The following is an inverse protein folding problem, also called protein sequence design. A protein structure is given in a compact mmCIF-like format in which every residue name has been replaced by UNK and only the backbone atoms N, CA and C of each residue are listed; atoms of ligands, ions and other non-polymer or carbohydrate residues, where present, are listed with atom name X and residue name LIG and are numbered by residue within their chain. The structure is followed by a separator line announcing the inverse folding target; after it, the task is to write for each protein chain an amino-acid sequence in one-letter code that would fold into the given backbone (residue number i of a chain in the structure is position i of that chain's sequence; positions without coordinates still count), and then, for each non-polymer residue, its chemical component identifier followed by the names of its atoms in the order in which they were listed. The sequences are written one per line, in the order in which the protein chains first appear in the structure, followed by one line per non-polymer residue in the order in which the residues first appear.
data_IF_067611246670
#
_entry.id   IF_067611246670
#
_cell.length_a   1.000
_cell.length_b   1.000
_cell.length_c   1.000
_cell.angle_alpha   90.00
_cell.angle_beta   90.00
_cell.angle_gamma   90.00
#
_symmetry.space_group_name_H-M   'P 1'
#
loop_
_entity.id
_entity.type
_entity.pdbx_description
1 polymer ?
#
# COMPACT_ATOMS: atom_id res chain seq x y z
N UNK A 1 9.20 -13.64 -24.45
CA UNK A 1 8.79 -13.02 -23.14
C UNK A 1 9.45 -11.57 -22.93
N UNK A 2 8.93 -10.60 -22.85
CA UNK A 2 9.38 -9.33 -22.90
C UNK A 2 10.47 -9.39 -21.59
N UNK A 3 11.68 -8.40 -21.76
CA UNK A 3 12.78 -8.55 -20.86
C UNK A 3 12.04 -7.77 -19.14
N UNK A 4 12.37 -8.26 -18.11
CA UNK A 4 12.01 -7.87 -16.95
C UNK A 4 12.38 -6.16 -17.26
N UNK A 5 11.34 -4.98 -17.35
CA UNK A 5 11.93 -3.70 -17.14
C UNK A 5 12.46 -3.69 -15.82
N UNK A 6 13.40 -3.55 -15.93
CA UNK A 6 14.40 -2.92 -14.10
C UNK A 6 14.05 -1.37 -14.39
N UNK A 7 13.33 -1.31 -12.95
CA UNK A 7 14.05 0.42 -12.73
C UNK A 7 15.36 0.94 -12.34
N UNK A 8 15.32 2.23 -12.21
CA UNK A 8 15.98 3.01 -12.27
C UNK A 8 16.56 2.61 -10.75
N UNK A 9 17.63 2.29 -10.04
CA UNK A 9 18.22 2.43 -8.53
C UNK A 9 17.91 3.88 -8.27
N UNK A 10 16.92 3.69 -7.27
CA UNK A 10 17.48 5.24 -6.07
C UNK A 10 19.17 5.39 -5.65
N UNK A 11 18.87 6.61 -5.90
CA UNK A 11 20.08 7.24 -5.13
C UNK A 11 20.27 7.88 -3.55
N UNK A 12 21.68 8.07 -3.25
CA UNK A 12 21.58 8.93 -2.11
C UNK A 12 20.64 10.72 -1.87
N UNK A 13 20.67 10.94 -3.31
CA UNK A 13 20.14 11.95 -3.55
C UNK A 13 18.25 11.82 -3.60
N UNK A 14 18.18 10.99 -4.27
CA UNK A 14 16.20 10.62 -3.93
C UNK A 14 15.65 10.44 -2.39
N UNK A 15 16.67 9.83 -1.41
CA UNK A 15 16.69 9.82 -0.23
C UNK A 15 16.72 10.90 0.74
N UNK A 16 17.97 11.59 0.19
CA UNK A 16 18.36 12.82 0.53
C UNK A 16 16.90 14.43 0.54
N UNK A 17 16.29 14.42 -0.76
CA UNK A 17 15.03 14.83 -1.31
C UNK A 17 14.03 14.54 -0.62
N UNK A 18 13.97 13.07 -0.50
CA UNK A 18 12.72 12.89 0.67
C UNK A 18 12.67 12.95 2.02
N UNK A 19 14.07 12.80 2.68
CA UNK A 19 13.78 13.33 3.98
C UNK A 19 13.58 15.15 4.28
N UNK A 20 14.65 15.66 3.01
CA UNK A 20 14.19 16.98 2.98
C UNK A 20 12.77 17.84 3.21
N UNK A 21 11.75 17.07 1.83
CA UNK A 21 10.25 16.86 1.69
C UNK A 21 9.37 16.72 3.26
N UNK A 22 10.05 15.54 4.10
CA UNK A 22 9.58 15.27 4.87
C UNK A 22 9.95 16.16 6.24
N UNK A 23 10.89 16.70 6.15
CA UNK A 23 11.29 17.62 7.06
C UNK A 23 10.55 19.05 7.03
N UNK A 24 10.54 19.34 5.42
CA UNK A 24 9.70 20.91 5.69
C UNK A 24 8.16 20.39 5.40
N UNK A 25 7.30 19.37 5.24
CA UNK A 25 6.53 19.34 5.57
C UNK A 25 6.32 19.06 7.28
N UNK A 26 6.89 18.86 8.33
CA UNK A 26 6.96 18.74 9.44
C UNK A 26 6.31 20.51 9.87
N UNK A 27 7.91 21.20 9.50
CA UNK A 27 7.85 22.56 9.80
C UNK A 27 6.49 23.18 8.79
N UNK A 28 6.26 23.07 8.42
CA UNK A 28 4.78 23.31 7.69
C UNK A 28 3.59 22.90 8.05
N UNK A 29 3.47 21.70 9.28
CA UNK A 29 2.63 21.63 9.88
C UNK A 29 2.85 22.09 11.22
N UNK A 30 3.41 23.07 11.58
CA UNK A 30 3.74 23.26 12.81
C UNK A 30 4.75 22.28 13.58
N UNK A 31 5.23 21.21 13.19
CA UNK A 31 6.19 20.77 14.11
C UNK A 31 7.66 20.89 14.07
N UNK A 32 8.62 20.57 15.20
CA UNK A 32 9.75 20.52 14.94
C UNK A 32 10.23 19.79 14.46
N UNK A 33 9.60 18.72 13.82
CA UNK A 33 10.20 17.58 13.34
C UNK A 33 9.50 16.39 13.59
N UNK A 34 9.96 15.70 12.92
CA UNK A 34 9.73 14.16 12.68
C UNK A 34 10.51 12.62 13.30
N UNK A 35 10.65 11.75 14.06
CA UNK A 35 10.99 10.98 14.41
C UNK A 35 10.15 9.93 13.79
N UNK A 36 11.14 8.62 13.00
CA UNK A 36 10.71 7.91 12.37
C UNK A 36 11.23 6.47 12.60
N UNK A 37 10.29 5.92 13.56
CA UNK A 37 10.94 4.74 13.80
C UNK A 37 11.09 3.47 12.70
N UNK A 38 11.85 2.04 13.11
CA UNK A 38 11.34 1.02 12.18
C UNK A 38 10.61 0.90 11.78
N UNK A 39 10.15 0.79 10.21
CA UNK A 39 9.03 0.81 9.30
C UNK A 39 9.10 0.79 7.96
N UNK A 40 8.19 0.81 7.24
CA UNK A 40 7.89 1.59 5.80
C UNK A 40 8.52 2.96 5.55
N UNK A 41 7.99 3.75 6.42
CA UNK A 41 8.58 5.18 6.24
C UNK A 41 9.99 5.25 6.63
N UNK A 42 10.62 4.48 7.50
CA UNK A 42 11.99 4.77 7.37
C UNK A 42 12.79 3.89 6.36
N UNK A 43 12.21 2.90 5.65
CA UNK A 43 12.54 2.08 4.29
C UNK A 43 12.36 2.86 3.63
N UNK A 44 11.31 3.95 3.09
CA UNK A 44 11.34 5.50 2.20
C UNK A 44 11.78 5.92 2.22
N UNK A 45 12.85 6.63 3.49
CA UNK A 45 13.58 7.95 3.56
C UNK A 45 15.05 7.53 3.82
N UNK A 46 15.29 6.39 3.73
CA UNK A 46 16.55 6.01 3.91
C UNK A 46 17.00 4.45 3.37
N UNK A 47 16.27 3.76 2.57
CA UNK A 47 16.68 2.38 2.01
C UNK A 47 17.46 1.49 3.01
N UNK A 48 17.14 1.91 4.49
CA UNK A 48 17.46 1.21 5.44
C UNK A 48 16.47 0.39 5.81
N UNK A 49 16.50 -1.22 5.89
CA UNK A 49 15.55 -1.84 6.73
C UNK A 49 16.37 -2.61 8.26
N UNK A 50 16.03 -1.62 8.88
CA UNK A 50 16.50 -2.93 10.51
C UNK A 50 15.78 -4.16 10.57
N UNK A 51 16.34 -5.03 11.67
CA UNK A 51 15.76 -6.66 11.95
C UNK A 51 14.74 -5.69 13.37
N UNK A 52 13.22 -6.13 13.17
CA UNK A 52 13.11 -5.52 14.53
C UNK A 52 12.79 -6.53 15.64
N UNK A 53 13.62 -5.48 16.66
CA UNK A 53 14.03 -5.54 18.18
C UNK A 53 13.52 -4.49 18.99
N UNK A 54 13.98 -4.66 20.18
CA UNK A 54 13.48 -3.67 21.43
C UNK A 54 14.12 -2.49 21.33
N UNK A 55 15.56 -2.55 20.66
CA UNK A 55 16.31 -1.80 20.63
C UNK A 55 16.41 -0.36 20.06
N UNK A 56 16.24 0.67 20.35
CA UNK A 56 16.10 2.00 19.83
C UNK A 56 16.86 2.31 18.49
N UNK A 57 16.50 1.96 17.48
CA UNK A 57 16.67 2.77 16.24
C UNK A 57 15.58 3.96 15.88
N UNK A 58 15.96 4.97 15.47
CA UNK A 58 15.28 5.68 14.99
C UNK A 58 15.95 7.55 14.24
N UNK A 59 15.03 7.77 13.38
CA UNK A 59 15.82 8.24 12.36
C UNK A 59 14.77 10.43 12.66
N UNK A 60 15.79 11.16 13.02
CA UNK A 60 15.44 12.32 12.98
C UNK A 60 15.39 13.37 12.58
N UNK A 61 14.53 13.96 11.59
CA UNK A 61 14.23 14.69 10.56
C UNK A 61 14.16 16.56 11.08
N UNK A 62 14.52 17.15 10.86
CA UNK A 62 14.27 19.00 11.06
C UNK A 62 14.79 19.87 10.24
N UNK A 63 13.52 20.59 9.87
CA UNK A 63 13.48 21.39 8.58
C UNK A 63 15.49 22.26 8.63
N UNK A 64 15.82 22.77 7.27
CA UNK A 64 17.41 23.03 7.53
C UNK A 64 18.26 22.11 8.79
N UNK A 65 18.11 21.40 9.12
CA UNK A 65 19.62 20.13 9.57
C UNK A 65 19.32 19.11 9.07
N UNK A 66 20.89 18.69 9.11
CA UNK A 66 21.37 17.17 8.46
C UNK A 66 20.46 16.64 9.25
N UNK A 67 19.80 15.04 8.85
CA UNK A 67 19.25 13.91 9.15
C UNK A 67 19.62 13.38 10.07
N UNK A 68 19.81 12.91 10.91
CA UNK A 68 20.30 11.93 11.74
C UNK A 68 19.50 10.46 12.21
N UNK A 69 20.48 9.80 12.16
CA UNK A 69 20.07 8.04 12.46
C UNK A 69 20.80 7.42 13.80
N UNK A 70 19.62 7.58 14.75
CA UNK A 70 20.23 6.53 15.71
C UNK A 70 20.31 5.56 15.77
N UNK A 71 20.92 4.53 15.91
CA UNK A 71 21.11 3.24 15.94
C UNK A 71 22.15 2.60 16.64
N UNK A 72 21.89 1.25 17.06
CA UNK A 72 22.76 0.19 17.96
C UNK A 72 23.64 -0.04 16.99
N UNK A 73 24.47 0.40 17.65
CA UNK A 73 26.23 -0.20 17.33
C UNK A 73 26.70 -1.46 16.93
N UNK A 74 25.61 -2.22 16.99
CA UNK A 74 26.09 -3.56 16.27
C UNK A 74 24.99 -3.31 15.35
N UNK A 75 23.94 -2.87 15.00
CA UNK A 75 23.51 -2.58 13.93
C UNK A 75 23.92 -1.51 12.98
N UNK A 76 24.92 -0.63 13.19
CA UNK A 76 25.59 0.71 12.28
C UNK A 76 25.99 -0.08 11.27
N UNK A 77 26.81 -1.25 10.76
CA UNK A 77 27.25 -1.65 9.83
C UNK A 77 26.19 -1.69 9.03
N UNK A 78 25.22 -2.33 9.26
CA UNK A 78 23.90 -2.82 8.31
C UNK A 78 23.53 -1.94 7.88
N UNK A 79 23.48 -0.53 8.47
CA UNK A 79 22.28 1.00 8.05
C UNK A 79 23.79 1.82 7.11
N UNK A 80 24.92 1.48 7.65
CA UNK A 80 25.85 1.94 6.51
C UNK A 80 26.05 1.58 5.17
N UNK A 81 25.42 0.30 5.02
CA UNK A 81 25.24 -0.16 3.83
C UNK A 81 23.60 0.17 3.12
N UNK A 82 23.25 0.85 3.39
CA UNK A 82 22.06 1.29 2.93
C UNK A 82 22.21 2.57 1.95
N UNK A 83 21.17 2.66 1.11
CA UNK A 83 21.91 3.51 -0.36
C UNK A 83 21.28 5.15 0.29
N UNK A 84 20.61 5.02 0.98
CA UNK A 84 20.31 6.26 1.63
C UNK A 84 21.47 6.86 2.87
N UNK A 85 22.64 6.05 3.52
CA UNK A 85 23.47 6.40 4.20
C UNK A 85 24.20 7.43 4.21
N UNK A 86 24.88 7.71 2.88
CA UNK A 86 25.75 8.87 2.35
C UNK A 86 24.92 10.16 2.57
N UNK A 87 23.19 10.22 3.07
CA UNK A 87 22.44 11.21 3.17
C UNK A 87 22.18 11.53 4.19
N UNK A 88 22.74 10.91 4.88
CA UNK A 88 22.28 11.29 6.76
C UNK A 88 23.94 10.98 7.90
N UNK A 89 23.44 11.40 8.95
CA UNK A 89 24.62 11.24 9.84
C UNK A 89 23.96 9.80 10.74
N UNK A 90 24.48 8.98 10.89
CA UNK A 90 24.82 7.91 11.69
C UNK A 90 25.41 8.35 13.10
N UNK A 91 24.65 8.18 14.05
CA UNK A 91 24.95 8.35 15.69
C UNK A 91 24.69 7.13 16.51
N UNK A 92 25.14 6.26 16.81
CA UNK A 92 25.02 4.66 17.84
C UNK A 92 25.14 4.69 19.01
N UNK A 93 24.88 3.81 19.01
CA UNK A 93 24.89 3.86 20.98
C UNK A 93 24.88 2.04 21.36
N UNK A 94 25.50 1.85 22.51
CA UNK A 94 25.90 0.26 22.50
C UNK A 94 25.12 -0.09 23.77
N UNK A 95 24.61 -1.20 23.88
CA UNK A 95 24.32 -2.14 25.08
C UNK A 95 24.80 -1.43 26.93
N UNK A 96 24.06 -1.71 27.40
CA UNK A 96 24.22 -1.03 28.59
C UNK A 96 24.39 0.96 28.86
N UNK A 97 24.43 2.00 27.24
CA UNK A 97 23.85 2.80 27.87
C UNK A 97 22.32 3.45 27.78
N UNK A 98 22.22 4.24 27.73
CA UNK A 98 21.15 5.06 27.48
C UNK A 98 20.62 5.64 26.32
N UNK A 99 19.99 4.87 25.12
CA UNK A 99 20.11 4.86 24.17
C UNK A 99 18.78 6.74 23.84
N UNK A 100 18.06 6.70 24.65
CA UNK A 100 17.55 8.33 24.95
C UNK A 100 18.22 9.17 25.23
N UNK A 101 19.38 9.26 25.88
CA UNK A 101 20.63 10.73 25.85
C UNK A 101 20.84 10.43 24.95
N UNK A 102 21.24 9.61 23.93
CA UNK A 102 21.88 9.62 22.93
C UNK A 102 20.88 10.64 21.96
N UNK A 103 20.34 10.41 22.31
CA UNK A 103 18.75 10.82 21.00
C UNK A 103 18.21 12.52 21.59
N UNK A 104 17.95 12.89 22.93
CA UNK A 104 17.85 14.19 23.67
C UNK A 104 18.71 15.12 22.82
N UNK A 105 19.99 15.41 22.99
CA UNK A 105 20.91 16.23 22.20
C UNK A 105 19.96 16.55 20.67
N UNK A 106 19.26 15.63 20.41
CA UNK A 106 18.77 16.31 18.48
C UNK A 106 17.32 16.53 18.58
N UNK A 107 17.27 16.80 19.73
CA UNK A 107 15.67 17.47 19.99
C UNK A 107 15.69 18.85 20.79
N UNK A 108 14.35 19.45 20.15
CA UNK A 108 14.59 20.60 21.19
C UNK A 108 13.58 20.48 22.44
N UNK A 109 14.19 20.94 23.73
CA UNK A 109 13.67 21.11 24.75
C UNK A 109 12.12 21.24 25.01
N UNK A 110 11.72 21.80 24.06
CA UNK A 110 10.10 22.04 23.58
C UNK A 110 9.10 21.94 22.69
N UNK A 111 9.70 20.72 21.94
CA UNK A 111 9.17 20.53 20.28
C UNK A 111 8.38 19.86 20.34
N UNK A 112 7.54 20.10 19.64
CA UNK A 112 6.30 18.67 19.03
C UNK A 112 6.45 18.23 17.74
N UNK A 113 6.61 17.11 18.03
CA UNK A 113 7.06 16.30 17.37
C UNK A 113 6.17 15.11 16.10
N UNK A 114 6.11 14.70 15.42
CA UNK A 114 4.94 13.84 14.51
C UNK A 114 6.19 12.58 14.68
N UNK A 115 5.51 11.25 15.35
CA UNK A 115 6.27 9.98 15.87
C UNK A 115 5.51 8.86 15.10
N UNK A 116 6.65 7.81 14.07
CA UNK A 116 5.82 7.08 13.50
C UNK A 116 4.96 6.20 14.44
N UNK A 117 3.68 5.69 13.66
CA UNK A 117 2.28 5.24 14.18
C UNK A 117 2.86 3.95 15.05
N UNK A 118 3.73 3.15 14.07
CA UNK A 118 4.39 1.94 15.17
C UNK A 118 5.39 1.97 16.05
N UNK A 119 6.08 3.56 16.43
CA UNK A 119 6.67 3.73 17.35
C UNK A 119 6.68 2.73 18.46
N UNK A 120 7.10 1.46 19.57
CA UNK A 120 7.00 1.15 20.74
C UNK A 120 6.44 2.22 21.56
N UNK A 121 5.39 2.02 22.56
CA UNK A 121 4.87 3.10 23.45
C UNK A 121 6.54 3.11 24.20
N UNK A 122 7.46 1.90 24.63
CA UNK A 122 8.14 1.90 25.34
C UNK A 122 9.49 3.33 25.13
N UNK A 123 9.43 3.51 24.02
CA UNK A 123 10.67 4.75 22.72
C UNK A 123 9.85 5.79 23.32
N UNK A 124 9.14 6.50 22.91
CA UNK A 124 7.86 7.15 23.54
C UNK A 124 8.02 7.82 24.98
N UNK A 125 7.77 6.88 25.77
CA UNK A 125 7.44 6.86 27.31
C UNK A 125 9.10 7.15 27.43
N UNK A 126 10.15 6.69 27.02
CA UNK A 126 11.35 7.36 26.76
C UNK A 126 11.81 7.96 26.62
N UNK A 127 11.52 9.00 25.53
CA UNK A 127 11.68 9.89 24.83
C UNK A 127 11.10 10.87 25.87
N UNK A 128 9.90 10.97 26.47
CA UNK A 128 9.30 11.49 27.99
C UNK A 128 9.63 12.11 28.95
N UNK A 129 10.52 10.83 29.38
CA UNK A 129 11.32 11.10 30.68
C UNK A 129 12.01 11.89 30.75
N UNK A 130 12.99 11.50 29.53
CA UNK A 130 14.56 12.54 29.23
C UNK A 130 13.70 13.93 29.23
N UNK A 131 13.10 14.23 28.25
CA UNK A 131 12.39 15.26 27.51
C UNK A 131 10.85 15.93 27.85
N UNK A 132 10.89 16.13 28.93
CA UNK A 132 8.86 15.96 29.97
C UNK A 132 8.88 17.22 29.00
N UNK A 133 8.87 18.11 28.34
CA UNK A 133 8.50 19.57 28.25
C UNK A 133 7.88 19.16 26.76
N UNK A 134 8.28 17.87 25.83
CA UNK A 134 8.63 17.70 24.92
C UNK A 134 6.81 17.66 24.53
N UNK A 135 6.05 17.26 23.39
CA UNK A 135 5.02 16.88 23.22
C UNK A 135 4.86 16.17 21.30
N UNK A 136 4.08 14.90 21.24
CA UNK A 136 4.30 13.55 20.51
C UNK A 136 2.59 13.68 19.69
N UNK A 137 2.72 13.52 18.60
CA UNK A 137 1.80 13.12 17.48
C UNK A 137 1.92 12.12 16.56
N UNK A 138 0.84 11.33 15.98
CA UNK A 138 1.17 10.49 15.43
C UNK A 138 1.45 10.59 13.70
N UNK A 139 2.46 10.19 13.13
CA UNK A 139 2.61 11.11 12.19
C UNK A 139 1.46 10.85 10.85
N UNK A 140 0.84 10.09 11.36
CA UNK A 140 -0.23 9.95 9.95
C UNK A 140 -0.92 10.96 10.08
N UNK A 141 -1.35 11.40 11.59
CA UNK A 141 -2.52 12.40 11.78
C UNK A 141 -1.97 13.85 11.44
N UNK A 142 -0.22 13.69 11.48
CA UNK A 142 0.15 14.97 11.34
C UNK A 142 0.42 15.31 9.80
N UNK A 143 0.92 14.28 8.98
CA UNK A 143 1.32 14.76 8.13
C UNK A 143 0.46 13.02 6.90
N UNK A 144 -0.40 12.64 6.71
CA UNK A 144 -1.53 11.69 6.13
C UNK A 144 -0.82 11.40 4.78
N UNK A 145 -0.34 12.64 4.28
CA UNK A 145 0.21 12.29 2.97
C UNK A 145 1.15 12.31 2.47
N UNK A 146 2.32 11.63 3.56
CA UNK A 146 3.89 11.98 3.67
C UNK A 146 4.45 11.40 2.48
N UNK A 147 3.91 10.22 1.94
CA UNK A 147 4.45 9.54 0.60
C UNK A 147 3.04 8.98 -0.02
N UNK A 148 2.21 9.66 -0.06
CA UNK A 148 0.94 9.31 -1.12
C UNK A 148 1.25 10.18 -2.55
N UNK A 149 2.38 11.15 -2.82
CA UNK A 149 3.04 11.66 -3.77
C UNK A 149 4.36 10.95 -4.35
N UNK A 150 4.10 10.23 -5.74
CA UNK A 150 4.93 9.35 -6.14
C UNK A 150 6.27 10.48 -6.79
N UNK A 151 7.46 10.34 -6.23
CA UNK A 151 8.36 10.62 -7.70
C UNK A 151 8.04 9.50 -8.95
N UNK A 152 8.82 10.16 -9.83
CA UNK A 152 8.91 9.05 -11.62
C UNK A 152 9.29 7.91 -11.66
N UNK A 153 10.51 7.91 -10.16
CA UNK A 153 11.35 6.31 -10.19
C UNK A 153 10.42 5.34 -9.09
N UNK A 154 9.87 6.07 -8.38
CA UNK A 154 8.29 5.16 -7.62
C UNK A 154 7.47 4.82 -8.36
N UNK A 155 6.48 5.55 -9.14
CA UNK A 155 5.83 5.40 -10.16
C UNK A 155 6.17 3.90 -11.00
N UNK A 156 7.40 4.29 -11.71
CA UNK A 156 8.19 3.15 -12.57
C UNK A 156 8.14 1.87 -11.90
N UNK A 157 8.46 1.56 -10.75
CA UNK A 157 8.30 0.37 -9.79
C UNK A 157 6.87 0.03 -9.42
N UNK A 158 5.77 0.90 -9.65
CA UNK A 158 4.62 0.23 -9.36
C UNK A 158 3.84 0.14 -10.82
N UNK A 159 4.47 0.51 -11.75
CA UNK A 159 3.94 0.12 -12.84
C UNK A 159 4.59 -1.44 -12.87
N UNK A 160 5.75 -1.23 -12.84
CA UNK A 160 6.94 -2.85 -12.81
C UNK A 160 5.64 -4.06 -11.98
N UNK A 161 5.88 -3.36 -11.01
CA UNK A 161 4.17 -4.40 -9.58
C UNK A 161 3.32 -5.07 -10.67
N UNK A 162 2.59 -3.68 -10.85
CA UNK A 162 1.03 -3.64 -11.58
C UNK A 162 1.36 -4.99 -12.93
N UNK A 163 2.40 -4.26 -13.70
CA UNK A 163 2.85 -5.16 -14.65
C UNK A 163 2.87 -6.97 -14.60
N UNK A 164 3.82 -7.09 -13.32
CA UNK A 164 4.48 -8.40 -13.06
C UNK A 164 2.84 -9.57 -12.42
N UNK A 165 1.97 -8.33 -11.44
CA UNK A 165 0.30 -8.87 -10.97
C UNK A 165 -0.29 -9.56 -12.36
N UNK A 166 -0.73 -8.31 -13.16
CA UNK A 166 -0.98 -8.86 -14.45
C UNK A 166 -0.96 -10.06 -14.77
N UNK A 167 0.65 -10.13 -15.23
CA UNK A 167 1.01 -11.52 -15.85
C UNK A 167 1.02 -12.29 -15.00
N UNK A 168 0.85 -12.44 -13.56
CA UNK A 168 0.28 -13.90 -12.75
C UNK A 168 -1.05 -14.36 -13.15
N UNK A 169 -2.02 -12.73 -13.26
CA UNK A 169 -3.39 -13.10 -13.58
C UNK A 169 -3.50 -14.04 -15.26
N UNK A 170 -2.96 -13.48 -15.89
CA UNK A 170 -2.86 -13.84 -17.22
C UNK A 170 -2.35 -15.60 -16.95
N UNK A 171 -1.65 -15.92 -16.10
CA UNK A 171 -1.23 -17.72 -16.05
C UNK A 171 -2.37 -18.27 -14.85
N UNK A 172 -2.68 -17.73 -14.15
CA UNK A 172 -3.53 -18.40 -13.15
C UNK A 172 -4.54 -18.91 -13.84
N UNK A 173 -5.32 -18.20 -14.92
CA UNK A 173 -6.31 -18.57 -15.42
C UNK A 173 -6.29 -19.70 -16.33
N UNK A 174 -4.94 -20.01 -16.84
CA UNK A 174 -4.48 -21.24 -17.08
C UNK A 174 -4.69 -22.88 -16.51
N UNK A 175 -4.77 -22.41 -15.31
CA UNK A 175 -5.11 -23.41 -14.08
C UNK A 175 -6.58 -24.09 -14.41
N UNK A 176 -6.36 -25.67 -13.99
CA UNK A 176 -7.89 -25.67 -13.39
C UNK A 176 -7.99 -25.01 -12.28
N UNK A 177 -9.41 -24.77 -11.95
CA UNK A 177 -9.91 -24.51 -10.70
C UNK A 177 -10.88 -25.41 -9.67
N UNK A 178 -11.78 -26.03 -10.81
CA UNK A 178 -12.74 -27.13 -10.62
C UNK A 178 -12.24 -28.24 -9.15
N UNK A 179 -12.77 -28.77 -8.74
CA UNK A 179 -12.05 -29.56 -7.59
C UNK A 179 -10.95 -29.40 -6.96
N UNK A 180 -10.79 -28.43 -6.69
CA UNK A 180 -9.15 -27.66 -5.92
C UNK A 180 -9.43 -26.75 -4.87
N UNK A 181 -8.95 -27.17 -3.75
CA UNK A 181 -9.32 -26.31 -2.25
C UNK A 181 -8.60 -24.74 -2.62
N UNK A 182 -9.68 -23.87 -2.72
CA UNK A 182 -9.05 -22.20 -2.38
C UNK A 182 -7.07 -21.95 -2.50
N UNK A 183 -6.74 -22.56 -1.55
CA UNK A 183 -5.42 -22.64 -0.72
C UNK A 183 -4.81 -23.27 -2.18
N UNK A 184 -5.06 -23.89 -2.41
CA UNK A 184 -4.37 -24.45 -3.79
C UNK A 184 -4.15 -23.93 -4.66
N UNK A 185 -5.00 -23.11 -5.45
CA UNK A 185 -5.02 -21.99 -5.97
C UNK A 185 -4.61 -21.08 -5.52
N UNK A 186 -4.86 -20.58 -4.35
CA UNK A 186 -3.55 -19.30 -3.63
C UNK A 186 -2.06 -19.63 -3.48
N UNK A 187 -1.99 -20.83 -3.51
CA UNK A 187 -0.64 -21.58 -3.12
C UNK A 187 0.37 -20.91 -5.22
N UNK A 188 -0.67 -21.44 -6.03
CA UNK A 188 -0.21 -20.84 -7.14
C UNK A 188 -0.24 -19.69 -7.41
N UNK A 189 -0.78 -18.92 -7.07
CA UNK A 189 -0.94 -17.25 -7.15
C UNK A 189 0.30 -16.93 -6.71
N UNK A 190 0.56 -17.16 -5.28
CA UNK A 190 1.76 -17.25 -4.63
C UNK A 190 3.28 -17.14 -5.81
N UNK A 191 3.52 -18.51 -5.55
CA UNK A 191 4.64 -18.90 -6.70
C UNK A 191 4.54 -18.21 -7.93
N UNK A 192 3.31 -17.98 -9.01
CA UNK A 192 3.50 -17.14 -10.03
C UNK A 192 4.02 -15.64 -9.70
N UNK A 193 3.42 -15.15 -8.21
CA UNK A 193 4.15 -13.73 -8.07
C UNK A 193 5.41 -13.50 -7.67
N UNK A 194 5.93 -14.45 -6.99
CA UNK A 194 7.23 -15.02 -6.71
C UNK A 194 8.17 -14.94 -8.13
N UNK A 195 7.85 -16.11 -8.93
CA UNK A 195 7.81 -16.08 -10.78
C UNK A 195 8.24 -14.51 -11.12
N UNK A 196 7.15 -13.96 -11.29
CA UNK A 196 7.43 -12.92 -12.00
C UNK A 196 7.88 -11.39 -11.41
N UNK A 197 8.81 -11.99 -10.00
CA UNK A 197 9.56 -11.07 -9.40
C UNK A 197 9.36 -10.10 -8.41
N UNK A 198 8.41 -10.86 -7.53
CA UNK A 198 7.85 -9.82 -6.59
C UNK A 198 8.93 -10.41 -5.09
N UNK A 199 9.49 -9.45 -4.46
CA UNK A 199 10.21 -10.05 -3.60
C UNK A 199 9.78 -10.62 -2.30
N UNK A 200 8.34 -10.17 -1.82
CA UNK A 200 7.34 -9.96 -1.07
C UNK A 200 6.14 -10.57 -1.62
N UNK A 201 5.43 -11.93 -1.15
CA UNK A 201 4.01 -12.02 -1.55
C UNK A 201 3.14 -11.68 -0.05
N UNK A 202 2.29 -11.02 0.11
CA UNK A 202 1.57 -9.71 1.08
C UNK A 202 0.40 -10.50 1.13
N UNK A 203 -0.19 -10.72 0.17
CA UNK A 203 -1.76 -11.76 0.44
C UNK A 203 -2.02 -12.53 -1.10
N UNK A 204 -2.84 -13.36 -1.39
CA UNK A 204 -3.35 -14.17 -1.91
C UNK A 204 -4.86 -15.12 -1.90
N UNK A 205 -5.82 -14.20 -2.00
CA UNK A 205 -7.24 -14.23 -1.30
C UNK A 205 -7.80 -15.49 -2.53
N UNK A 206 -8.52 -16.39 -2.31
CA UNK A 206 -9.09 -16.82 -3.37
C UNK A 206 -10.52 -17.31 -2.78
N UNK A 207 -11.62 -16.39 -2.93
CA UNK A 207 -12.79 -16.62 -2.02
C UNK A 207 -14.14 -17.25 -3.41
N UNK A 208 -14.56 -18.27 -3.50
CA UNK A 208 -15.45 -19.07 -3.86
C UNK A 208 -16.94 -18.90 -3.72
N UNK A 209 -17.38 -19.10 -4.59
CA UNK A 209 -18.98 -19.61 -3.97
C UNK A 209 -19.30 -18.38 -2.79
N UNK A 210 -19.80 -18.76 -2.02
CA UNK A 210 -19.95 -18.28 -0.80
C UNK A 210 -19.09 -17.22 0.07
N UNK A 211 -17.68 -17.62 -0.13
CA UNK A 211 -16.65 -17.07 0.51
C UNK A 211 -16.38 -16.06 -0.73
N UNK A 212 -16.83 -16.04 -1.34
CA UNK A 212 -16.17 -14.42 -2.09
C UNK A 212 -17.37 -13.26 -1.74
N UNK A 213 -18.14 -13.53 -0.79
CA UNK A 213 -19.13 -12.35 -0.71
C UNK A 213 -18.89 -12.11 0.73
N UNK A 214 -17.52 -12.36 1.06
CA UNK A 214 -16.84 -11.86 2.49
C UNK A 214 -15.62 -10.89 1.30
N UNK A 215 -15.56 -10.02 1.93
CA UNK A 215 -14.20 -9.11 1.61
C UNK A 215 -13.14 -9.52 2.08
N UNK A 216 -13.15 -10.21 3.48
CA UNK A 216 -11.91 -10.38 4.26
C UNK A 216 -11.62 -11.79 4.37
N UNK A 217 -12.18 -12.67 3.20
CA UNK A 217 -11.87 -14.09 3.46
C UNK A 217 -10.33 -14.43 3.09
N UNK A 218 -9.95 -14.99 3.57
CA UNK A 218 -8.56 -15.74 3.26
C UNK A 218 -8.95 -17.20 3.02
N UNK A 219 -8.24 -17.62 1.98
CA UNK A 219 -8.24 -18.86 0.74
C UNK A 219 -8.00 -19.50 2.00
N UNK A 220 -9.55 -20.59 1.64
CA UNK A 220 -10.13 -21.87 2.93
C UNK A 220 -9.58 -23.30 2.61
N UNK A 221 -10.12 -24.29 3.24
CA UNK A 221 -10.36 -25.84 2.85
C UNK A 221 -11.29 -26.02 2.02
N UNK A 222 -12.16 -25.12 1.67
CA UNK A 222 -13.40 -25.02 0.35
C UNK A 222 -12.83 -25.48 -0.73
N UNK A 223 -13.57 -26.63 -1.30
CA UNK A 223 -13.19 -26.82 -2.88
C UNK A 223 -13.90 -26.39 -3.89
N UNK A 224 -13.53 -25.83 -4.74
CA UNK A 224 -14.40 -24.72 -5.75
C UNK A 224 -14.88 -25.87 -6.61
N UNK A 225 -16.34 -25.67 -7.18
CA UNK A 225 -17.26 -26.16 -7.41
C UNK A 225 -17.17 -25.64 -8.87
N UNK A 226 -17.89 -26.00 -9.81
CA UNK A 226 -18.11 -26.13 -11.53
C UNK A 226 -19.63 -25.15 -11.12
N UNK A 227 -19.61 -23.77 -11.41
CA UNK A 227 -20.60 -23.24 -11.27
C UNK A 227 -19.98 -21.68 -10.23
N UNK A 228 -19.43 -22.06 -9.25
CA UNK A 228 -18.85 -20.99 -8.60
C UNK A 228 -18.01 -19.58 -9.22
N UNK A 229 -18.84 -18.77 -8.59
CA UNK A 229 -17.91 -17.18 -8.88
C UNK A 229 -16.69 -17.07 -7.84
N UNK A 230 -15.85 -16.74 -8.61
CA UNK A 230 -14.46 -16.62 -7.66
C UNK A 230 -13.89 -15.76 -7.61
N UNK A 231 -13.67 -14.76 -6.59
CA UNK A 231 -12.86 -13.31 -6.36
C UNK A 231 -11.19 -14.12 -5.92
N UNK A 232 -10.53 -13.32 -7.19
CA UNK A 232 -9.27 -13.23 -7.00
C UNK A 232 -8.41 -12.23 -6.52
N UNK A 233 -8.04 -12.22 -5.72
CA UNK A 233 -7.17 -11.00 -5.10
C UNK A 233 -5.69 -11.20 -4.63
N UNK A 234 -4.67 -10.65 -5.11
CA UNK A 234 -3.59 -10.70 -4.75
C UNK A 234 -2.54 -10.17 -5.18
N UNK A 235 -1.43 -9.69 -3.96
CA UNK A 235 -0.57 -8.89 -4.88
C UNK A 235 0.43 -9.30 -3.28
N UNK A 236 2.14 -7.90 -3.34
CA UNK A 236 3.01 -7.89 -2.59
C UNK A 236 3.95 -6.90 -3.43
N UNK A 237 5.13 -7.02 -2.65
CA UNK A 237 6.21 -6.30 -3.12
C UNK A 237 6.98 -6.56 -4.31
N UNK A 238 7.29 -5.25 -5.08
CA UNK A 238 8.17 -5.72 -6.35
C UNK A 238 9.00 -4.49 -6.28
N UNK A 239 10.32 -4.73 -6.40
CA UNK A 239 11.56 -3.69 -5.99
C UNK A 239 11.21 -2.60 -4.72
N UNK A 240 10.23 -3.33 -3.73
CA UNK A 240 10.31 -2.82 -2.72
C UNK A 240 8.93 -1.98 -2.64
N UNK A 241 8.11 -2.27 -4.01
CA UNK A 241 6.37 -1.18 -4.22
C UNK A 241 5.45 -2.13 -4.38
N UNK A 242 4.28 -1.67 -4.03
CA UNK A 242 3.10 -2.69 -3.63
C UNK A 242 2.42 -3.20 -5.64
N UNK A 243 2.37 -3.87 -5.63
CA UNK A 243 0.90 -4.22 -6.81
C UNK A 243 -0.57 -5.03 -5.66
N UNK A 244 -1.00 -4.57 -6.54
CA UNK A 244 -3.12 -5.03 -6.16
C UNK A 244 -3.50 -5.41 -7.29
N UNK A 245 -4.19 -6.35 -7.15
CA UNK A 245 -5.60 -6.40 -8.01
C UNK A 245 -6.14 -8.05 -7.95
N UNK A 246 -7.63 -7.24 -8.08
CA UNK A 246 -8.44 -8.00 -8.01
C UNK A 246 -9.24 -8.29 -8.78
N UNK A 247 -9.75 -9.91 -9.49
CA UNK A 247 -10.37 -9.74 -10.77
C UNK A 247 -11.46 -11.06 -10.54
N UNK A 248 -13.04 -10.91 -10.63
CA UNK A 248 -13.57 -12.03 -10.44
C UNK A 248 -13.63 -12.88 -12.14
N UNK A 249 -13.44 -14.38 -11.13
CA UNK A 249 -13.79 -15.00 -12.75
C UNK A 249 -14.93 -16.21 -12.47
N UNK A 250 -15.24 -16.94 -13.25
CA UNK A 250 -16.41 -18.00 -13.02
C UNK A 250 -15.62 -19.29 -13.40
N UNK A 251 -16.31 -20.76 -12.67
CA UNK A 251 -16.08 -21.63 -12.98
C UNK A 251 -16.96 -22.60 -14.01
N UNK A 252 -17.02 -22.24 -15.35
CA UNK A 252 -17.88 -22.50 -16.76
C UNK A 252 -18.65 -21.62 -17.07
N UNK A 253 -20.05 -21.52 -17.31
CA UNK A 253 -21.06 -20.30 -17.62
C UNK A 253 -21.91 -19.96 -16.95
N UNK A 254 -21.44 -18.66 -16.64
CA UNK A 254 -22.48 -17.86 -15.45
C UNK A 254 -23.82 -17.76 -15.68
N UNK A 255 -24.48 -17.43 -14.65
CA UNK A 255 -26.20 -17.22 -14.80
C UNK A 255 -26.20 -15.78 -15.15
N UNK A 256 -27.10 -15.70 -16.07
CA UNK A 256 -27.85 -13.85 -16.00
C UNK A 256 -27.45 -12.98 -14.36
N UNK A 257 -28.10 -13.78 -13.78
CA UNK A 257 -27.64 -12.91 -12.36
C UNK A 257 -26.03 -12.63 -11.89
N UNK A 258 -25.08 -13.12 -12.26
CA UNK A 258 -23.75 -13.53 -12.03
C UNK A 258 -23.12 -12.33 -12.98
N UNK A 259 -23.40 -12.91 -14.52
CA UNK A 259 -23.08 -12.28 -15.54
C UNK A 259 -23.53 -10.12 -15.22
N UNK A 260 -24.78 -9.95 -15.00
CA UNK A 260 -25.81 -8.73 -14.17
C UNK A 260 -24.57 -8.74 -13.34
N UNK A 261 -24.44 -8.51 -11.77
CA UNK A 261 -23.57 -8.17 -11.07
C UNK A 261 -22.46 -8.18 -11.34
N UNK A 262 -21.84 -8.56 -12.18
CA UNK A 262 -20.42 -8.18 -12.85
C UNK A 262 -20.28 -7.00 -13.37
N UNK A 263 -21.04 -7.22 -14.59
CA UNK A 263 -21.29 -5.87 -15.61
C UNK A 263 -21.71 -4.65 -14.50
N UNK A 264 -22.13 -4.49 -13.57
CA UNK A 264 -22.34 -3.75 -12.69
C UNK A 264 -20.89 -3.17 -12.01
N UNK A 265 -20.51 -4.53 -11.32
CA UNK A 265 -19.07 -3.92 -10.70
C UNK A 265 -18.31 -3.25 -11.54
N UNK A 266 -18.24 -4.12 -12.68
CA UNK A 266 -17.61 -3.50 -13.85
C UNK A 266 -17.70 -1.90 -14.35
N UNK A 267 -18.89 -1.63 -14.33
CA UNK A 267 -19.28 0.32 -14.98
C UNK A 267 -19.11 0.87 -13.61
N UNK A 268 -19.14 0.58 -12.20
CA UNK A 268 -19.01 1.23 -11.15
C UNK A 268 -17.27 1.67 -11.27
N UNK A 269 -16.34 0.17 -11.31
CA UNK A 269 -15.17 0.19 -11.47
C UNK A 269 -14.65 1.48 -12.25
N UNK A 270 -15.47 1.36 -13.67
CA UNK A 270 -14.97 2.56 -14.87
C UNK A 270 -14.97 3.55 -14.67
N UNK A 271 -16.35 3.81 -13.68
CA UNK A 271 -16.87 5.51 -13.23
C UNK A 271 -15.74 5.65 -12.38
N UNK A 272 -15.61 4.90 -10.94
CA UNK A 272 -14.49 5.58 -10.15
C UNK A 272 -13.10 5.91 -11.23
N UNK A 273 -12.76 5.27 -11.95
CA UNK A 273 -11.11 5.10 -12.67
C UNK A 273 -11.32 6.62 -13.50
N UNK A 274 -12.50 6.92 -14.63
CA UNK A 274 -13.18 7.88 -15.06
C UNK A 274 -12.99 9.57 -14.57
N UNK A 275 -13.61 9.03 -12.98
CA UNK A 275 -13.36 10.73 -11.91
C UNK A 275 -12.06 10.77 -11.40
N UNK A 276 -10.99 10.02 -11.71
CA UNK A 276 -9.62 10.60 -11.47
C UNK A 276 -9.01 11.83 -12.31
N UNK A 277 -8.94 13.26 -11.75
CA UNK A 277 -8.00 13.80 -12.47
C UNK A 277 -7.60 14.81 -11.17
N UNK A 278 -6.48 15.35 -11.36
CA UNK A 278 -5.76 16.38 -10.51
C UNK A 278 -7.36 17.46 -9.73
N UNK A 279 -7.51 17.67 -8.68
CA UNK A 279 -8.29 18.81 -7.83
C UNK A 279 -9.25 17.52 -7.58
N UNK A 280 -9.75 16.60 -7.94
CA UNK A 280 -10.73 16.25 -7.52
C UNK A 280 -10.36 15.47 -6.11
N UNK A 281 -11.66 15.70 -5.24
CA UNK A 281 -11.62 14.98 -3.48
C UNK A 281 -11.52 13.58 -3.88
N UNK A 282 -10.81 13.27 -2.83
CA UNK A 282 -10.77 11.50 -2.82
C UNK A 282 -12.14 10.79 -2.44
N UNK A 283 -13.34 11.11 -1.80
CA UNK A 283 -14.55 11.21 -1.93
C UNK A 283 -15.24 11.02 -2.96
N UNK A 284 -14.83 12.11 -4.17
CA UNK A 284 -15.66 12.09 -5.52
C UNK A 284 -15.48 10.92 -6.08
N UNK A 285 -13.88 10.14 -6.09
CA UNK A 285 -14.04 8.59 -6.90
C UNK A 285 -14.82 7.66 -6.28
N UNK A 286 -14.83 7.95 -4.82
CA UNK A 286 -15.79 7.05 -3.98
C UNK A 286 -17.78 6.69 -4.41
N UNK A 287 -17.84 8.14 -4.51
CA UNK A 287 -19.45 8.80 -4.62
C UNK A 287 -19.29 8.09 -6.70
N UNK A 288 -18.39 8.46 -7.29
CA UNK A 288 -18.35 7.71 -8.55
C UNK A 288 -18.82 6.44 -8.68
N UNK A 289 -18.07 5.67 -8.48
CA UNK A 289 -18.10 4.26 -7.67
C UNK A 289 -19.81 3.80 -7.61
N UNK A 290 -19.76 4.28 -6.18
CA UNK A 290 -20.78 4.18 -5.53
C UNK A 290 -22.51 4.48 -5.99
N UNK A 291 -22.39 5.21 -6.93
CA UNK A 291 -23.73 6.02 -7.37
C UNK A 291 -24.20 4.96 -8.33
N UNK A 292 -23.24 3.74 -9.14
CA UNK A 292 -23.63 2.97 -10.24
C UNK A 292 -24.08 2.07 -9.19
N UNK A 293 -23.57 1.37 -8.50
CA UNK A 293 -24.00 0.21 -7.40
C UNK A 293 -25.41 0.86 -6.70
N UNK A 294 -25.61 1.61 -6.55
CA UNK A 294 -27.10 2.45 -5.93
C UNK A 294 -28.17 2.24 -7.01
N UNK A 295 -27.66 2.93 -7.88
CA UNK A 295 -28.45 2.90 -9.19
C UNK A 295 -29.35 1.63 -9.62
N UNK A 296 -28.43 0.73 -9.66
CA UNK A 296 -29.11 -0.73 -9.54
C UNK A 296 -29.34 -1.74 -8.19
N UNK A 297 -29.43 -1.29 -7.36
CA UNK A 297 -30.16 -1.60 -5.76
C UNK A 297 -29.57 -2.43 -5.04
N UNK A 298 -27.86 -2.35 -5.45
CA UNK A 298 -27.16 -2.80 -4.86
C UNK A 298 -25.96 -2.02 -3.60
N UNK A 299 -26.60 -0.76 -3.55
CA UNK A 299 -25.88 0.46 -2.59
C UNK A 299 -25.33 -0.10 -1.23
N UNK A 300 -26.14 -1.16 -0.75
CA UNK A 300 -25.94 -1.60 0.95
C UNK A 300 -25.02 -3.26 0.84
N UNK A 301 -24.62 -3.61 -0.39
CA UNK A 301 -24.21 -4.85 -0.86
C UNK A 301 -22.69 -4.18 -1.35
N UNK A 302 -22.11 -2.72 -1.28
CA UNK A 302 -20.83 -2.45 -1.26
C UNK A 302 -20.42 -1.41 0.23
N UNK A 303 -19.99 -2.67 0.73
CA UNK A 303 -19.72 -2.59 2.42
C UNK A 303 -18.59 -1.78 2.82
N UNK A 304 -17.55 -1.11 1.86
CA UNK A 304 -16.26 -0.95 2.22
C UNK A 304 -15.88 0.62 1.56
N UNK A 305 -14.71 0.76 1.75
CA UNK A 305 -14.06 2.04 0.37
C UNK A 305 -14.00 1.70 -1.13
N UNK A 306 -14.25 2.65 -1.65
CA UNK A 306 -13.89 2.60 -3.06
C UNK A 306 -12.02 2.11 -3.23
N UNK A 307 -11.41 2.53 -2.19
CA UNK A 307 -9.94 2.19 -2.69
C UNK A 307 -9.03 2.91 -1.55
N UNK A 308 -7.88 2.50 -1.52
CA UNK A 308 -6.77 2.88 -0.84
C UNK A 308 -5.06 3.22 -1.72
N UNK A 309 -4.94 4.01 -1.07
CA UNK A 309 -3.31 4.42 -1.50
C UNK A 309 -2.21 3.17 -1.61
N UNK A 310 -1.43 3.27 -2.54
CA UNK A 310 -0.46 2.04 -2.63
C UNK A 310 0.92 2.67 -3.14
N UNK A 311 1.77 1.90 -2.09
CA UNK A 311 3.14 2.54 -2.71
C UNK A 311 4.58 1.54 -2.03
N UNK A 312 4.92 1.56 -0.60
CA UNK A 312 6.28 0.78 -0.23
C UNK A 312 5.31 -0.52 0.52
N UNK A 313 3.60 0.34 0.97
CA UNK A 313 3.02 -0.60 1.29
C UNK A 313 1.70 -1.26 0.38
N UNK A 314 1.19 -2.01 0.81
CA UNK A 314 0.17 -2.55 -0.14
C UNK A 314 -1.24 -1.32 0.26
N UNK A 315 -1.42 -1.02 1.52
CA UNK A 315 -2.54 -0.01 1.86
C UNK A 315 -1.71 0.93 2.57
N UNK A 316 -2.07 2.13 1.97
CA UNK A 316 -1.47 3.21 2.72
C UNK A 316 -2.44 4.91 2.55
N UNK A 317 -2.62 6.39 3.06
CA UNK A 317 -2.57 7.09 2.84
C UNK A 317 -2.85 7.67 0.83
N UNK A 318 -3.35 8.11 0.33
CA UNK A 318 -4.98 8.33 0.56
C UNK A 318 -5.95 7.33 0.28
N UNK A 319 -7.52 7.51 1.03
CA UNK A 319 -8.42 6.28 0.90
C UNK A 319 -9.37 7.27 0.17
N UNK A 320 -9.86 6.11 -0.74
CA UNK A 320 -10.91 6.50 -1.97
C UNK A 320 -12.29 6.15 -0.80
N UNK A 321 -12.81 7.30 0.27
CA UNK A 321 -14.03 7.22 1.16
C UNK A 321 -14.93 8.41 1.11
N UNK A 322 -15.67 8.46 1.09
CA UNK A 322 -17.04 9.09 1.58
C UNK A 322 -16.27 10.07 3.06
N UNK A 323 -16.08 11.63 2.86
CA UNK A 323 -15.62 12.01 3.97
C UNK A 323 -14.48 12.68 4.04
N UNK A 324 -12.98 11.91 3.07
CA UNK A 324 -11.86 12.34 2.24
C UNK A 324 -11.88 13.27 1.66
N UNK A 325 -11.76 14.89 1.53
CA UNK A 325 -11.74 15.97 0.90
C UNK A 325 -10.92 16.53 0.73
N UNK A 326 -9.45 15.48 0.89
CA UNK A 326 -8.58 16.14 0.31
C UNK A 326 -8.09 16.00 -1.27
N UNK A 327 -7.83 17.14 -2.37
CA UNK A 327 -7.66 16.56 -3.76
C UNK A 327 -6.57 16.08 -3.82
N UNK A 328 -6.93 15.35 -4.75
CA UNK A 328 -5.63 14.40 -6.02
C UNK A 328 -4.79 15.49 -6.62
N UNK A 329 -3.48 14.66 -6.58
CA UNK A 329 -2.38 15.87 -7.12
C UNK A 329 -1.71 14.56 -7.91
N UNK A 330 -0.88 15.13 -9.27
CA UNK A 330 -0.44 14.25 -9.91
C UNK A 330 0.76 13.77 -9.39
N UNK A 331 0.68 12.49 -9.38
CA UNK A 331 2.07 11.51 -8.82
C UNK A 331 0.77 10.25 -7.80
N UNK A 332 0.06 10.80 -7.23
CA UNK A 332 -0.78 10.42 -6.14
C UNK A 332 -1.10 8.55 -6.81
N UNK A 333 -0.86 7.68 -6.26
CA UNK A 333 -1.71 6.08 -6.68
C UNK A 333 -2.07 5.60 -5.72
N UNK A 334 -3.26 4.86 -6.68
CA UNK A 334 -4.32 4.25 -5.28
C UNK A 334 -4.71 3.16 -6.00
N UNK A 335 -5.51 2.18 -5.64
CA UNK A 335 -6.66 1.30 -5.68
C UNK A 335 -7.82 2.06 -6.01
N UNK A 336 -8.82 1.37 -7.43
CA UNK A 336 -9.92 1.38 -7.39
C UNK A 336 -10.84 0.37 -8.03
N UNK A 337 -11.37 -0.49 -6.33
CA UNK A 337 -11.45 -1.82 -6.42
C UNK A 337 -13.11 -2.03 -5.29
N UNK A 338 -14.15 -1.35 -6.29
CA UNK A 338 -15.79 -1.23 -5.61
C UNK A 338 -16.11 -2.98 -5.94
N UNK A 339 -17.04 -3.10 -5.02
CA UNK A 339 -17.32 -4.55 -4.92
C UNK A 339 -18.70 -4.66 -4.59
N UNK A 340 -19.08 -5.74 -5.70
CA UNK A 340 -20.74 -6.29 -4.21
C UNK A 340 -20.41 -7.44 -3.78
N UNK A 341 -21.14 -7.44 -2.36
CA UNK A 341 -20.99 -8.59 -1.72
C UNK A 341 -22.87 -9.59 -1.34
N UNK A 342 -23.02 -10.81 -1.69
CA UNK A 342 -24.09 -10.89 -1.40
C UNK A 342 -24.12 -12.48 -0.96
N UNK A 343 -24.40 -12.15 0.67
CA UNK A 343 -23.77 -13.27 1.73
C UNK A 343 -24.62 -14.58 1.47
N UNK A 344 -23.80 -15.44 1.90
CA UNK A 344 -24.30 -16.81 1.70
C UNK A 344 -24.40 -17.18 -0.08
N UNK A 345 -23.59 -16.41 -1.36
CA UNK A 345 -24.16 -16.70 -2.68
C UNK A 345 -22.41 -16.46 -3.00
N UNK A 346 -22.55 -15.63 -3.32
CA UNK A 346 -21.30 -14.97 -4.18
C UNK A 346 -20.66 -13.29 -3.85
N UNK A 347 -19.40 -12.88 -3.99
CA UNK A 347 -19.09 -11.66 -4.50
C UNK A 347 -18.74 -11.30 -5.51
N UNK A 348 -18.40 -10.39 -6.28
CA UNK A 348 -17.28 -9.76 -7.38
C UNK A 348 -16.89 -8.38 -6.77
N UNK A 349 -15.49 -8.63 -7.04
CA UNK A 349 -14.59 -7.45 -6.96
C UNK A 349 -13.80 -7.46 -8.29
N UNK A 350 -13.39 -5.89 -8.86
CA UNK A 350 -12.57 -5.64 -9.62
C UNK A 350 -11.89 -4.59 -9.35
N UNK A 351 -10.40 -4.32 -8.97
CA UNK A 351 -9.65 -3.66 -9.27
C UNK A 351 -8.40 -3.28 -10.23
N UNK A 352 -8.01 -2.13 -10.16
CA UNK A 352 -7.25 -1.50 -10.84
C UNK A 352 -6.04 -0.11 -9.85
N UNK A 353 -4.76 -0.77 -9.39
CA UNK A 353 -3.91 0.76 -9.22
C UNK A 353 -3.98 1.69 -10.21
N UNK A 354 -4.33 2.89 -10.02
CA UNK A 354 -4.49 4.12 -10.41
C UNK A 354 -3.43 5.08 -9.81
N UNK A 355 -2.87 5.99 -11.13
CA UNK A 355 -2.02 7.03 -10.51
C UNK A 355 -2.58 8.33 -11.29
N UNK A 356 -2.17 9.35 -10.60
CA UNK A 356 -2.95 10.67 -11.10
C UNK A 356 -2.14 11.32 -11.87
N UNK A 357 -2.06 11.62 -13.38
CA UNK A 357 -1.74 12.43 -14.56
C UNK A 357 -2.07 13.84 -13.98
N UNK A 358 -1.40 14.63 -15.11
CA UNK A 358 -1.37 16.74 -15.56
C UNK A 358 -2.77 16.39 -15.60
N UNK A 359 -3.16 15.41 -16.47
CA UNK A 359 -4.59 15.51 -16.83
C UNK A 359 -6.24 14.41 -16.45
N UNK A 360 -5.48 13.71 -15.74
CA UNK A 360 -6.27 12.44 -15.73
C UNK A 360 -5.66 11.28 -14.65
N UNK A 361 -6.28 9.85 -14.73
CA UNK A 361 -6.05 8.83 -13.93
C UNK A 361 -5.33 8.07 -14.91
N UNK A 362 -4.19 7.26 -14.84
CA UNK A 362 -3.38 6.72 -15.24
C UNK A 362 -3.49 4.92 -14.92
N UNK A 363 -4.11 3.85 -15.50
CA UNK A 363 -4.36 2.44 -15.08
C UNK A 363 -3.13 1.68 -14.80
N UNK A 364 -2.58 1.02 -13.79
CA UNK A 364 -1.08 0.13 -13.88
C UNK A 364 -1.27 -0.90 -14.15
N UNK A 365 -2.57 -1.08 -13.95
CA UNK A 365 -3.31 -2.64 -14.46
C UNK A 365 -3.83 -2.97 -16.04
N UNK A 366 -3.53 -3.28 -16.53
CA UNK A 366 -4.37 -3.65 -18.08
C UNK A 366 -4.68 -4.80 -18.28
N UNK A 367 -4.48 -5.85 -17.43
CA UNK A 367 -5.43 -7.29 -17.81
C UNK A 367 -6.77 -6.62 -18.07
N UNK A 368 -7.75 -7.68 -18.51
CA UNK A 368 -9.44 -7.42 -18.90
C UNK A 368 -10.55 -7.56 -17.68
N UNK A 369 -11.10 -6.91 -17.90
CA UNK A 369 -12.02 -6.62 -16.54
C UNK A 369 -13.52 -7.18 -16.94
N UNK A 370 -13.44 -7.90 -17.82
CA UNK A 370 -14.92 -8.99 -18.66
C UNK A 370 -14.53 -11.07 -17.32
N UNK A 371 -15.73 -10.81 -17.27
CA UNK A 371 -15.60 -12.23 -16.47
C UNK A 371 -15.03 -12.91 -17.24
N UNK A 372 -13.80 -13.60 -16.55
CA UNK A 372 -12.87 -14.70 -17.09
C UNK A 372 -13.72 -16.02 -16.97
N UNK A 373 -14.17 -17.20 -17.88
CA UNK A 373 -14.00 -18.29 -17.83
C UNK A 373 -13.14 -19.31 -17.48
N UNK A 374 -13.08 -20.20 -16.39
CA UNK A 374 -12.01 -21.12 -16.54
C UNK A 374 -12.50 -22.42 -16.06
N UNK A 375 -11.66 -23.29 -16.35
CA UNK A 375 -12.56 -25.18 -15.96
C UNK A 375 -12.46 -25.30 -14.41
#
# INVERSE_FOLDING_TARGET
MPSPHQPVPFTADDYRARMTRAAEAAEAAGLAGVLVAPGPDLVHLTGYQPVSTERLTLLVLKAGQDPVLVVPTLEAPDAEHAVGAPALTLRDWTDGKDPYEVTAPLLDTGGRYGISDNAWAMHLLGLQQILPTTSYTSLTEALPMLRAVKDAHELDRLAAAGAAADATYGEILKVRFSGRRETDVAADLAALLKRFGHSQVDFTVVGSGPNGANPHHEAGDRTIERGDMVVLDFGGLKHGYGSDTSRTVHVGEPTAEEQRVHDIVREAQKAGCDAVRPGAACQDIDRAARAVITEFGYGERFIHRTGHGIGVTTHEPPYMIEGEELPLVPGMCFSVEPGIYLPGRFGVRIEDIVTVTEDGGRRLNTTPRELAIVE
#
